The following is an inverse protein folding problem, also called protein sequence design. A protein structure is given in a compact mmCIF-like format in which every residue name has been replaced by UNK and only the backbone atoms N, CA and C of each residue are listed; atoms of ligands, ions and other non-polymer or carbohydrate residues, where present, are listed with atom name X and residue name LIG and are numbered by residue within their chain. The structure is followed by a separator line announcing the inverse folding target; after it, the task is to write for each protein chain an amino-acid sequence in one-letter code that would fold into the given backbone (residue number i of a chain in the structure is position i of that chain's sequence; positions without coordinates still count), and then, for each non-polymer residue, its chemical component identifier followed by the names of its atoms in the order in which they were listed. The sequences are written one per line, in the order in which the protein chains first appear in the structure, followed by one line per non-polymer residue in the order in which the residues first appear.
data_IF_220282660192
#
_entry.id   IF_220282660192
#
_cell.length_a   1.000
_cell.length_b   1.000
_cell.length_c   1.000
_cell.angle_alpha   90.00
_cell.angle_beta   90.00
_cell.angle_gamma   90.00
#
_symmetry.space_group_name_H-M   'P 1'
#
loop_
_entity.id
_entity.type
_entity.pdbx_description
1 polymer ?
#
# COMPACT_ATOMS: atom_id res chain seq x y z
N UNK A 1 21.12 -5.00 13.13
CA UNK A 1 21.50 -4.74 11.70
C UNK A 1 19.88 -3.95 11.23
N UNK A 2 19.70 -2.95 10.61
CA UNK A 2 18.53 -2.23 10.37
C UNK A 2 17.99 -2.62 9.03
N UNK A 3 16.92 -3.29 8.82
CA UNK A 3 16.39 -3.90 7.77
C UNK A 3 15.59 -2.94 7.83
N UNK A 4 14.88 -2.62 6.03
CA UNK A 4 13.95 -2.18 5.75
C UNK A 4 12.70 -3.16 5.41
N UNK A 5 11.27 -3.22 5.28
CA UNK A 5 10.83 -3.92 4.77
C UNK A 5 9.45 -2.92 4.08
N UNK A 6 9.39 -3.27 2.54
CA UNK A 6 8.13 -2.89 2.14
C UNK A 6 7.15 -3.36 1.45
N UNK A 7 6.02 -3.09 2.05
CA UNK A 7 4.84 -4.55 1.76
C UNK A 7 3.92 -3.63 1.32
N UNK A 8 4.18 -4.32 -0.28
CA UNK A 8 3.04 -3.75 -1.39
C UNK A 8 1.94 -4.85 -1.55
N UNK A 9 0.60 -3.60 -0.93
CA UNK A 9 -0.60 -4.46 -1.68
C UNK A 9 -1.24 -5.30 0.03
N UNK A 10 -0.83 -4.20 1.14
CA UNK A 10 -0.53 -5.01 2.55
C UNK A 10 -2.32 -5.04 2.89
N UNK A 11 -3.56 -4.61 2.10
CA UNK A 11 -4.64 -4.82 2.72
C UNK A 11 -4.94 -4.77 4.26
N UNK A 12 -5.52 -5.28 4.98
CA UNK A 12 -5.64 -5.52 6.13
C UNK A 12 -5.01 -5.43 7.24
N UNK A 13 -3.37 -5.95 6.69
CA UNK A 13 -1.98 -6.02 7.33
C UNK A 13 -1.74 -6.96 8.26
N UNK A 14 -1.86 -8.48 7.83
CA UNK A 14 -1.96 -9.52 8.12
C UNK A 14 -0.17 -9.72 8.63
N UNK A 15 0.18 -9.47 6.89
CA UNK A 15 1.41 -9.65 6.69
C UNK A 15 2.33 -8.64 7.41
N UNK A 16 1.64 -7.14 7.01
CA UNK A 16 2.36 -6.26 7.75
C UNK A 16 2.73 -6.38 9.34
N UNK A 17 2.14 -6.79 10.39
CA UNK A 17 1.95 -7.46 11.62
C UNK A 17 2.50 -8.15 12.09
N UNK A 18 3.26 -8.67 11.17
CA UNK A 18 4.46 -9.83 11.68
C UNK A 18 5.64 -9.31 11.58
N UNK A 19 5.81 -8.45 10.84
CA UNK A 19 6.88 -7.19 11.06
C UNK A 19 7.41 -6.51 12.66
N UNK A 20 5.67 -6.44 12.90
CA UNK A 20 5.65 -5.01 14.16
C UNK A 20 6.28 -5.29 15.10
N UNK A 21 6.61 -6.48 15.86
CA UNK A 21 7.56 -7.13 16.94
C UNK A 21 9.00 -6.84 16.57
N UNK A 22 9.06 -7.05 15.15
CA UNK A 22 10.70 -6.43 14.59
C UNK A 22 11.43 -5.11 14.95
N UNK A 23 12.74 -4.72 14.75
CA UNK A 23 12.92 -3.56 14.56
C UNK A 23 13.23 -2.97 13.12
N UNK A 24 13.02 -3.57 12.09
CA UNK A 24 12.74 -3.11 10.74
C UNK A 24 11.51 -2.08 10.71
N UNK A 25 12.15 -1.52 9.98
CA UNK A 25 11.26 -0.11 9.36
C UNK A 25 10.75 -0.49 8.41
N UNK A 26 9.05 -0.63 8.56
CA UNK A 26 8.55 -1.06 7.74
C UNK A 26 7.37 0.26 7.44
N UNK A 27 7.24 0.18 5.67
CA UNK A 27 6.47 0.98 4.33
C UNK A 27 5.70 0.15 4.47
N UNK A 28 3.59 0.07 4.28
CA UNK A 28 2.98 -0.52 3.67
C UNK A 28 2.19 0.22 2.76
N UNK A 29 1.85 -0.58 1.69
CA UNK A 29 1.48 0.38 0.51
C UNK A 29 -0.45 -0.23 0.68
N UNK A 30 -1.48 0.48 0.49
CA UNK A 30 -2.62 -0.21 0.46
C UNK A 30 -3.18 0.64 -0.20
N UNK A 31 -3.92 0.03 -1.48
CA UNK A 31 -5.00 1.46 -2.29
C UNK A 31 -6.52 1.34 -2.04
N UNK A 32 -7.26 -0.18 -1.64
CA UNK A 32 -8.55 -0.13 -1.08
C UNK A 32 -8.44 1.11 0.31
N UNK A 33 -9.30 1.91 0.05
CA UNK A 33 -9.41 2.84 1.18
C UNK A 33 -10.42 2.22 2.43
N UNK A 34 -11.02 1.24 2.27
CA UNK A 34 -11.49 0.17 3.11
C UNK A 34 -10.75 -0.44 3.82
N UNK A 35 -9.71 -1.54 3.24
CA UNK A 35 -8.42 -2.04 3.33
C UNK A 35 -7.60 -1.22 4.55
N UNK A 36 -7.23 -0.02 3.69
CA UNK A 36 -6.24 0.72 4.00
C UNK A 36 -6.70 1.49 5.80
N UNK A 37 -8.41 1.83 6.07
CA UNK A 37 -8.55 2.41 7.32
C UNK A 37 -8.22 0.81 8.59
N UNK A 38 -8.86 -0.28 8.09
CA UNK A 38 -8.14 -1.43 9.20
C UNK A 38 -6.99 -1.82 9.51
N UNK A 39 -6.25 -1.25 7.95
CA UNK A 39 -4.27 -1.33 8.25
C UNK A 39 -3.59 -0.19 9.45
N UNK A 40 -4.51 0.53 9.13
CA UNK A 40 -3.77 1.52 9.79
C UNK A 40 -4.82 2.05 11.11
N UNK A 41 -5.77 0.91 11.50
CA UNK A 41 -6.11 0.62 13.03
C UNK A 41 -5.93 0.06 13.70
N UNK A 42 -5.12 -1.13 12.85
CA UNK A 42 -4.42 -2.33 13.42
C UNK A 42 -2.77 -2.22 13.81
N UNK A 43 -2.51 -1.01 12.98
CA UNK A 43 -0.85 -0.79 12.77
C UNK A 43 -0.44 0.91 14.06
N UNK A 44 -1.95 0.89 14.19
CA UNK A 44 -1.67 2.15 15.58
C UNK A 44 -0.88 2.49 16.00
N UNK A 45 -0.30 1.17 17.20
CA UNK A 45 0.37 1.03 17.77
C UNK A 45 2.11 0.76 17.71
N UNK A 46 2.53 0.60 16.70
CA UNK A 46 3.45 0.33 16.19
C UNK A 46 4.51 1.21 15.63
N UNK A 47 5.58 1.98 16.10
CA UNK A 47 6.28 3.43 15.84
C UNK A 47 7.29 3.27 14.26
N UNK A 48 7.58 1.58 14.13
CA UNK A 48 8.44 1.39 13.14
C UNK A 48 7.71 1.24 12.13
N UNK A 49 6.17 1.13 11.93
CA UNK A 49 5.30 1.24 10.56
C UNK A 49 4.75 2.42 10.47
N UNK A 50 5.17 2.34 9.11
CA UNK A 50 4.35 3.56 8.47
C UNK A 50 3.67 3.08 7.32
N UNK A 51 2.01 3.60 7.46
CA UNK A 51 1.21 3.05 6.38
C UNK A 51 0.88 3.93 4.81
N UNK A 52 0.65 4.15 4.01
CA UNK A 52 0.64 4.79 2.79
C UNK A 52 -0.90 4.18 1.91
N UNK A 53 -2.28 5.17 1.66
CA UNK A 53 -3.23 4.53 1.19
C UNK A 53 -2.78 4.96 -0.63
N UNK A 54 -1.96 4.14 -0.98
CA UNK A 54 -1.04 4.18 -2.21
C UNK A 54 -1.26 2.56 -3.33
N UNK A 55 -0.96 2.88 -4.38
CA UNK A 55 -0.64 1.41 -5.08
C UNK A 55 0.70 1.54 -5.42
N UNK A 56 0.96 0.06 -5.58
CA UNK A 56 2.63 0.71 -5.74
C UNK A 56 2.57 -0.03 -7.32
N UNK A 57 3.65 0.32 -8.54
CA UNK A 57 3.78 0.57 -9.21
C UNK A 57 5.47 0.78 -10.08
N UNK A 58 5.18 0.92 -11.44
CA UNK A 58 6.84 1.25 -12.23
C UNK A 58 6.94 2.74 -11.96
N UNK A 59 6.09 3.36 -12.35
CA UNK A 59 5.99 4.73 -12.41
C UNK A 59 5.05 5.35 -11.18
N UNK A 60 4.81 6.85 -10.87
CA UNK A 60 4.34 7.67 -9.87
C UNK A 60 3.09 8.59 -11.02
N UNK A 61 1.87 7.58 -10.52
CA UNK A 61 0.99 8.06 -11.12
C UNK A 61 -1.06 8.02 -10.70
N UNK A 62 -1.50 8.34 -11.32
CA UNK A 62 -3.01 8.38 -11.08
C UNK A 62 -3.50 6.73 -11.81
N UNK A 63 -4.09 5.65 -10.75
CA UNK A 63 -4.37 4.73 -11.45
C UNK A 63 -5.97 4.28 -11.40
N UNK A 64 -6.53 3.74 -12.35
CA UNK A 64 -8.00 3.03 -12.21
C UNK A 64 -7.83 2.29 -11.35
N UNK A 65 -8.35 1.77 -10.13
CA UNK A 65 -8.61 1.18 -9.22
C UNK A 65 -9.85 0.12 -8.97
N UNK A 66 -10.13 -0.86 -10.03
CA UNK A 66 -11.49 -1.80 -10.01
C UNK A 66 -11.52 -2.41 -9.11
N UNK A 67 -13.12 -2.69 -8.24
CA UNK A 67 -13.34 -3.46 -7.61
C UNK A 67 -14.21 -4.45 -8.35
N UNK A 68 -14.18 -5.51 -7.13
CA UNK A 68 -14.66 -7.08 -7.77
C UNK A 68 -16.28 -6.65 -7.31
N UNK A 69 -17.43 -7.26 -8.28
CA UNK A 69 -18.56 -7.02 -7.77
C UNK A 69 -19.04 -7.19 -6.81
N UNK A 70 -18.44 -8.47 -6.52
CA UNK A 70 -18.83 -9.00 -4.89
C UNK A 70 -18.61 -8.81 -3.54
N UNK A 71 -17.68 -7.23 -3.46
CA UNK A 71 -17.70 -6.90 -2.27
C UNK A 71 -19.33 -6.17 -1.72
N UNK A 72 -20.13 -6.18 -2.51
CA UNK A 72 -21.46 -5.73 -1.36
C UNK A 72 -21.77 -6.59 -0.88
N UNK A 73 -21.83 -8.36 -0.66
CA UNK A 73 -22.22 -8.70 -0.40
C UNK A 73 -21.67 -9.80 0.32
N UNK A 74 -20.40 -10.08 1.13
CA UNK A 74 -19.59 -10.63 1.69
C UNK A 74 -19.17 -9.52 3.19
N UNK A 75 -19.52 -10.37 4.22
CA UNK A 75 -18.82 -10.00 5.27
C UNK A 75 -17.38 -9.29 5.42
N UNK A 76 -16.91 -7.97 5.76
CA UNK A 76 -15.81 -7.55 5.94
C UNK A 76 -14.29 -8.55 6.25
N UNK A 77 -14.30 -9.59 5.42
CA UNK A 77 -12.71 -10.57 6.11
C UNK A 77 -12.30 -10.78 4.57
N UNK A 78 -13.32 -10.21 3.50
CA UNK A 78 -12.97 -10.77 2.11
C UNK A 78 -12.35 -9.66 1.35
N UNK A 79 -11.71 -8.65 1.94
CA UNK A 79 -11.47 -7.58 1.07
C UNK A 79 -9.63 -7.84 0.66
N UNK A 80 -10.03 -7.28 -1.24
CA UNK A 80 -8.87 -7.23 -1.60
C UNK A 80 -7.86 -8.78 -2.14
N UNK A 81 -8.83 -9.48 -2.21
CA UNK A 81 -8.20 -11.02 -3.25
C UNK A 81 -8.40 -10.69 -4.20
N UNK A 82 -9.24 -9.90 -5.34
CA UNK A 82 -9.38 -10.28 -6.29
C UNK A 82 -9.74 -8.58 -6.73
N UNK A 83 -8.95 -7.60 -6.46
CA UNK A 83 -9.05 -5.77 -6.95
C UNK A 83 -7.60 -6.39 -7.95
N UNK A 84 -7.93 -5.18 -9.19
CA UNK A 84 -6.97 -5.60 -9.66
C UNK A 84 -6.85 -4.18 -10.92
N UNK A 85 -5.10 -3.81 -11.23
CA UNK A 85 -4.93 -2.97 -11.81
C UNK A 85 -5.08 -2.88 -13.20
N UNK A 86 -5.51 -4.45 -13.49
CA UNK A 86 -5.80 -4.60 -15.65
C UNK A 86 -7.34 -5.06 -15.41
N UNK A 87 -7.73 -3.90 -16.01
CA UNK A 87 -9.10 -3.97 -16.89
C UNK A 87 -9.55 -5.26 -17.75
N UNK A 88 -9.22 -6.16 -17.31
CA UNK A 88 -9.13 -7.11 -18.74
C UNK A 88 -9.19 -8.41 -17.89
N UNK A 89 -10.41 -8.49 -17.57
CA UNK A 89 -11.11 -9.97 -17.27
C UNK A 89 -12.69 -10.09 -16.95
N UNK A 90 -12.89 -10.68 -18.35
CA UNK A 90 -15.06 -10.55 -18.73
C UNK A 90 -15.81 -9.99 -17.44
N UNK A 91 -15.67 -10.27 -16.59
CA UNK A 91 -16.28 -9.73 -15.48
C UNK A 91 -15.96 -8.39 -14.50
N UNK A 92 -15.31 -7.83 -14.90
CA UNK A 92 -15.61 -6.06 -14.38
C UNK A 92 -16.29 -5.22 -15.29
N UNK A 93 -16.96 -4.86 -13.72
CA UNK A 93 -17.92 -3.90 -14.16
C UNK A 93 -16.89 -2.18 -14.34
N UNK A 94 -16.55 -1.95 -15.96
CA UNK A 94 -16.08 -1.04 -16.42
C UNK A 94 -16.66 0.63 -15.74
N UNK A 95 -17.79 0.74 -15.25
CA UNK A 95 -17.76 2.08 -14.35
C UNK A 95 -17.50 1.54 -13.13
N UNK A 96 -17.23 0.89 -12.20
CA UNK A 96 -16.77 0.67 -10.75
C UNK A 96 -15.84 0.58 -10.46
N UNK A 97 -14.84 1.57 -10.67
CA UNK A 97 -13.63 2.11 -10.03
C UNK A 97 -12.97 3.31 -9.04
N UNK A 98 -12.22 3.42 -8.20
CA UNK A 98 -11.80 4.94 -8.01
C UNK A 98 -10.23 4.89 -8.74
N UNK A 99 -10.18 6.47 -8.26
CA UNK A 99 -8.82 6.68 -9.05
C UNK A 99 -7.95 6.15 -7.58
N UNK A 100 -6.88 6.18 -7.65
CA UNK A 100 -5.60 6.13 -6.66
C UNK A 100 -4.03 6.47 -7.03
N UNK A 101 -3.44 7.36 -5.93
CA UNK A 101 -2.22 7.07 -6.65
C UNK A 101 -1.23 6.20 -6.82
N UNK A 102 -0.64 5.60 -7.28
CA UNK A 102 0.48 5.08 -7.28
C UNK A 102 1.95 5.42 -7.48
N UNK A 103 2.65 5.02 -6.66
CA UNK A 103 4.07 4.90 -6.14
C UNK A 103 4.90 4.12 -7.85
N UNK A 104 5.78 4.77 -8.51
CA UNK A 104 7.06 3.95 -8.51
C UNK A 104 7.56 3.61 -7.28
N UNK A 105 8.17 2.25 -7.72
CA UNK A 105 8.65 1.32 -6.51
C UNK A 105 9.96 1.58 -6.66
N UNK A 106 10.84 1.92 -7.28
CA UNK A 106 12.33 1.78 -8.00
C UNK A 106 12.60 3.04 -7.65
N UNK A 107 12.11 3.95 -7.88
CA UNK A 107 12.13 5.30 -7.25
C UNK A 107 11.98 5.67 -5.91
N UNK A 108 11.26 4.60 -5.55
CA UNK A 108 11.08 4.57 -3.76
C UNK A 108 12.62 3.75 -3.29
N UNK A 109 12.61 2.49 -3.78
CA UNK A 109 13.52 1.88 -3.60
C UNK A 109 15.50 2.75 -3.46
N UNK A 110 15.73 3.63 -4.85
CA UNK A 110 16.79 4.34 -4.50
C UNK A 110 16.68 5.86 -4.03
N UNK A 111 15.44 5.89 -3.64
CA UNK A 111 15.32 7.15 -2.31
C UNK A 111 16.67 6.59 -0.82
N UNK A 112 16.19 5.32 -0.52
CA UNK A 112 17.27 4.83 0.40
C UNK A 112 18.41 4.75 0.32
N UNK A 113 19.14 4.58 -1.38
CA UNK A 113 20.34 4.24 -1.23
C UNK A 113 20.99 5.50 -1.68
N UNK A 114 20.48 6.87 -1.86
CA UNK A 114 21.15 8.28 -2.13
C UNK A 114 20.99 9.38 -0.68
N UNK A 115 20.86 8.44 0.29
CA UNK A 115 20.34 8.80 2.19
C UNK A 115 21.91 8.06 2.76
N UNK A 116 22.72 7.78 1.80
CA UNK A 116 24.08 7.19 2.67
C UNK A 116 25.27 8.14 3.05
N UNK A 117 24.91 9.54 2.05
CA UNK A 117 26.01 10.58 2.46
C UNK A 117 25.27 12.20 2.96
N UNK A 118 25.38 12.46 4.14
CA UNK A 118 24.67 13.83 4.52
C UNK A 118 23.68 13.58 5.36
N UNK A 119 24.08 14.13 6.12
CA UNK A 119 22.74 14.49 7.47
C UNK A 119 21.72 15.87 6.26
N UNK A 120 20.73 15.19 6.16
CA UNK A 120 19.38 16.22 5.94
C UNK A 120 18.04 15.06 6.36
N UNK A 121 17.69 15.43 7.45
CA UNK A 121 15.69 14.81 7.73
C UNK A 121 15.45 16.30 6.51
N UNK A 122 14.81 15.26 5.72
CA UNK A 122 13.36 16.03 5.04
C UNK A 122 12.90 15.12 4.27
N UNK A 123 11.44 14.75 4.76
CA UNK A 123 10.79 14.04 4.81
C UNK A 123 9.86 13.99 3.34
N UNK A 124 9.67 12.71 2.48
CA UNK A 124 8.34 12.29 1.60
C UNK A 124 7.35 13.58 1.90
N UNK A 125 7.23 14.40 1.73
CA UNK A 125 6.19 15.26 1.47
C UNK A 125 5.48 15.05 0.28
N UNK A 126 4.61 14.03 0.40
CA UNK A 126 3.40 14.26 -0.92
C UNK A 126 3.37 15.61 -1.36
N UNK A 127 3.07 15.63 -2.73
CA UNK A 127 1.97 16.93 -3.42
C UNK A 127 1.11 16.27 -3.47
#
# INVERSE_FOLDING_TARGET
EDSTVIDCGANVGDITLLFAKTKAKVFSFEPDPLAYKTLKQRTAGFPNITCFQKGVGTENKITPFFFHRERTNLNHKAFSVSSSVIGKKDNIDSQNFIEIETIDLAAFIHSFIGRKGGHTQNGYRGC
#
